data_IF_369310255982
#
_entry.id   IF_369310255982
#
_cell.length_a   1.000
_cell.length_b   1.000
_cell.length_c   1.000
_cell.angle_alpha   90.00
_cell.angle_beta   90.00
_cell.angle_gamma   90.00
#
_symmetry.space_group_name_H-M   'P 1'
#
loop_
_entity.id
_entity.type
_entity.pdbx_description
1 polymer ?
#
# COMPACT_ATOMS: atom_id res chain seq x y z
N UNK A 1 3.66 -83.23 -56.17
CA UNK A 1 2.48 -82.55 -55.73
C UNK A 1 3.35 -81.45 -54.80
N UNK A 2 2.16 -80.44 -54.45
CA UNK A 2 2.31 -79.17 -53.76
C UNK A 2 2.25 -79.38 -52.61
N UNK A 3 2.83 -79.00 -51.32
CA UNK A 3 2.35 -78.45 -50.35
C UNK A 3 3.32 -76.99 -49.87
N UNK A 4 3.12 -75.85 -50.17
CA UNK A 4 3.00 -74.41 -49.78
C UNK A 4 3.75 -74.29 -48.45
N UNK A 5 5.11 -73.69 -48.60
CA UNK A 5 6.35 -72.98 -47.43
C UNK A 5 4.57 -71.81 -47.03
N UNK A 6 4.10 -72.02 -45.36
CA UNK A 6 3.78 -70.85 -44.89
C UNK A 6 4.49 -70.15 -44.17
N UNK A 7 5.06 -69.11 -44.44
CA UNK A 7 5.40 -67.39 -43.97
C UNK A 7 4.40 -67.25 -43.00
N UNK A 8 5.25 -67.23 -41.92
CA UNK A 8 4.86 -66.64 -40.75
C UNK A 8 5.63 -65.01 -40.40
N UNK A 9 4.78 -64.14 -41.05
CA UNK A 9 5.30 -62.67 -40.67
C UNK A 9 4.84 -62.08 -39.27
N UNK A 10 5.67 -61.71 -38.47
CA UNK A 10 5.78 -61.41 -37.55
C UNK A 10 5.50 -59.93 -37.96
N UNK A 11 4.98 -58.77 -38.22
CA UNK A 11 4.31 -57.90 -37.75
C UNK A 11 3.81 -56.91 -35.99
N UNK A 12 4.57 -57.33 -35.23
CA UNK A 12 3.84 -56.75 -33.94
C UNK A 12 4.61 -55.45 -33.35
N UNK A 13 3.98 -54.35 -33.91
CA UNK A 13 3.62 -52.89 -33.27
C UNK A 13 4.53 -52.34 -32.37
N UNK A 14 5.88 -51.36 -33.26
CA UNK A 14 6.22 -50.62 -32.42
C UNK A 14 5.07 -49.99 -31.99
N UNK A 15 4.96 -49.63 -30.25
CA UNK A 15 4.31 -48.51 -29.67
C UNK A 15 5.31 -47.05 -29.60
N UNK A 16 4.54 -46.43 -30.63
CA UNK A 16 5.50 -44.93 -30.05
C UNK A 16 5.21 -44.46 -28.43
N UNK A 17 5.95 -44.78 -27.74
CA UNK A 17 5.29 -44.15 -26.56
C UNK A 17 4.87 -42.33 -26.82
N UNK A 18 3.65 -42.18 -26.91
CA UNK A 18 2.86 -40.84 -27.54
C UNK A 18 2.80 -40.33 -25.60
N UNK A 19 3.60 -39.96 -24.61
CA UNK A 19 3.38 -39.22 -23.78
C UNK A 19 2.22 -38.10 -24.04
N UNK A 20 1.04 -38.32 -24.41
CA UNK A 20 0.21 -37.26 -24.34
C UNK A 20 0.48 -36.23 -22.65
N UNK A 21 1.25 -35.38 -22.78
CA UNK A 21 1.21 -34.50 -22.15
C UNK A 21 -0.34 -33.84 -21.23
N UNK A 22 -0.55 -34.65 -20.75
CA UNK A 22 -2.07 -34.35 -20.04
C UNK A 22 -1.52 -33.48 -19.26
N UNK A 23 -1.60 -32.31 -19.30
CA UNK A 23 -1.60 -31.10 -18.24
C UNK A 23 -1.99 -31.35 -17.08
N UNK A 24 -1.06 -31.75 -16.39
CA UNK A 24 -1.07 -32.36 -15.02
C UNK A 24 -1.97 -31.54 -13.78
N UNK A 25 -3.02 -31.88 -14.16
CA UNK A 25 -4.31 -30.75 -13.52
C UNK A 25 -3.55 -30.40 -11.85
N UNK A 26 -3.71 -29.07 -11.67
CA UNK A 26 -2.57 -28.24 -10.72
C UNK A 26 -4.18 -28.48 -9.74
N UNK A 27 -4.77 -29.59 -8.93
CA UNK A 27 -5.47 -29.95 -8.36
C UNK A 27 -5.10 -30.63 -6.81
N UNK A 28 -3.74 -31.25 -7.10
CA UNK A 28 -3.20 -32.32 -5.80
C UNK A 28 -2.40 -32.16 -5.31
N UNK A 29 -2.17 -30.39 -4.75
CA UNK A 29 -1.19 -29.96 -3.74
C UNK A 29 -1.79 -28.04 -3.45
N UNK A 30 -2.95 -27.85 -3.24
CA UNK A 30 -2.88 -26.66 -2.24
C UNK A 30 -2.08 -26.33 -1.33
N UNK A 31 -1.73 -27.31 -0.74
CA UNK A 31 -0.56 -27.73 0.71
C UNK A 31 0.97 -27.06 0.34
N UNK A 32 1.40 -27.22 -0.81
CA UNK A 32 2.55 -26.71 -1.49
C UNK A 32 2.46 -25.39 -2.39
N UNK A 33 1.64 -24.38 -2.01
CA UNK A 33 1.92 -23.14 -2.16
C UNK A 33 2.92 -22.23 -1.64
N UNK A 34 3.68 -21.92 -1.42
CA UNK A 34 4.32 -21.51 -0.02
C UNK A 34 3.72 -19.90 -0.11
N UNK A 35 2.79 -19.74 0.80
CA UNK A 35 1.76 -18.94 0.61
C UNK A 35 2.81 -17.79 1.73
N UNK A 36 3.79 -17.83 1.80
CA UNK A 36 4.44 -16.78 2.64
C UNK A 36 5.00 -15.54 1.85
N UNK A 37 4.49 -14.69 2.12
CA UNK A 37 4.98 -13.13 1.23
C UNK A 37 5.81 -12.56 2.31
N UNK A 38 7.04 -12.32 2.70
CA UNK A 38 8.28 -12.11 3.92
C UNK A 38 8.26 -10.68 3.22
N UNK A 39 8.19 -10.27 1.90
CA UNK A 39 9.12 -8.98 1.81
C UNK A 39 7.89 -8.14 0.62
N UNK A 40 7.56 -7.01 1.13
CA UNK A 40 6.88 -5.91 0.14
C UNK A 40 7.19 -6.31 -1.45
N UNK A 41 8.38 -6.22 -1.87
CA UNK A 41 8.92 -6.64 -3.22
C UNK A 41 8.20 -7.61 -3.64
N UNK A 42 8.62 -9.03 -2.76
CA UNK A 42 7.90 -10.08 -2.91
C UNK A 42 6.14 -10.32 -3.15
N UNK A 43 5.59 -9.35 -2.50
CA UNK A 43 3.90 -9.05 -2.43
C UNK A 43 3.53 -8.49 -4.29
N UNK A 44 4.58 -7.34 -4.92
CA UNK A 44 4.54 -7.48 -6.06
C UNK A 44 4.75 -7.86 -6.94
N UNK A 45 6.65 -8.88 -6.42
CA UNK A 45 6.21 -9.65 -7.74
C UNK A 45 5.44 -10.97 -7.82
N UNK A 46 4.70 -11.25 -7.09
CA UNK A 46 3.27 -12.25 -6.70
C UNK A 46 2.22 -11.31 -6.91
N UNK A 47 2.16 -10.47 -7.19
CA UNK A 47 0.80 -9.80 -7.53
C UNK A 47 0.87 -9.70 -8.62
N UNK A 48 1.86 -9.85 -9.88
CA UNK A 48 2.47 -9.49 -10.78
C UNK A 48 2.08 -10.69 -11.99
N UNK A 49 2.64 -11.64 -11.03
CA UNK A 49 3.24 -12.99 -11.79
C UNK A 49 4.61 -13.61 -12.27
N UNK A 50 5.34 -12.55 -11.16
CA UNK A 50 7.02 -12.81 -11.85
C UNK A 50 7.94 -13.83 -11.18
N UNK A 51 7.28 -14.05 -10.25
CA UNK A 51 8.05 -15.32 -9.27
C UNK A 51 6.74 -16.84 -9.92
N UNK A 52 7.96 -17.55 -9.06
CA UNK A 52 7.40 -19.15 -9.07
C UNK A 52 6.81 -18.90 -8.01
N UNK A 53 6.19 -20.18 -7.37
CA UNK A 53 5.86 -20.64 -5.49
C UNK A 53 6.69 -20.92 -4.87
N UNK A 54 8.09 -20.87 -5.35
CA UNK A 54 9.12 -20.83 -4.40
C UNK A 54 9.27 -19.52 -3.82
N UNK A 55 9.68 -18.40 -5.03
CA UNK A 55 9.66 -17.34 -4.83
C UNK A 55 11.10 -17.07 -5.89
N UNK A 56 11.54 -17.88 -6.46
CA UNK A 56 12.43 -17.22 -7.21
C UNK A 56 12.07 -16.60 -8.86
N UNK A 57 12.22 -15.40 -9.20
CA UNK A 57 12.13 -14.64 -10.03
C UNK A 57 12.25 -14.74 -11.73
N UNK A 58 10.65 -15.43 -12.60
CA UNK A 58 10.85 -15.67 -13.52
C UNK A 58 11.75 -14.65 -14.58
N UNK A 59 11.99 -15.24 -15.51
CA UNK A 59 13.10 -14.25 -16.85
C UNK A 59 11.92 -13.77 -17.08
N UNK A 60 12.24 -12.48 -17.93
CA UNK A 60 11.59 -12.23 -19.05
C UNK A 60 10.36 -13.08 -20.40
N UNK A 61 11.66 -13.58 -20.75
CA UNK A 61 11.62 -14.66 -21.76
C UNK A 61 10.71 -15.90 -21.11
N UNK A 62 10.34 -16.36 -19.41
CA UNK A 62 10.07 -17.40 -19.45
C UNK A 62 8.28 -17.40 -19.70
N UNK A 63 7.42 -18.16 -20.57
CA UNK A 63 6.32 -18.54 -20.41
C UNK A 63 5.05 -18.04 -19.71
N UNK A 64 5.89 -18.39 -18.58
CA UNK A 64 4.91 -18.18 -16.76
C UNK A 64 5.29 -16.68 -16.71
N UNK A 65 6.12 -15.89 -17.05
CA UNK A 65 6.30 -14.41 -16.45
C UNK A 65 4.87 -13.90 -16.72
N UNK A 66 4.25 -13.36 -16.23
CA UNK A 66 3.02 -12.80 -16.25
C UNK A 66 1.49 -13.32 -16.27
N UNK A 67 1.61 -14.72 -16.20
CA UNK A 67 0.91 -15.57 -17.03
C UNK A 67 -0.71 -15.42 -16.41
N UNK A 68 -1.55 -15.26 -16.87
CA UNK A 68 -2.95 -14.76 -15.97
C UNK A 68 -3.26 -15.42 -15.50
N UNK A 69 -3.35 -17.19 -15.98
CA UNK A 69 -4.16 -18.04 -14.99
C UNK A 69 -3.31 -17.84 -13.64
N UNK A 70 -1.88 -18.25 -13.60
CA UNK A 70 -1.37 -18.25 -12.37
C UNK A 70 -1.06 -17.08 -11.76
N UNK A 71 -1.14 -16.03 -12.45
CA UNK A 71 -1.46 -14.88 -11.47
C UNK A 71 -2.90 -14.84 -10.72
N UNK A 72 -3.61 -14.73 -11.22
CA UNK A 72 -4.99 -15.41 -10.47
C UNK A 72 -5.43 -16.02 -9.26
N UNK A 73 -4.52 -17.48 -9.37
CA UNK A 73 -3.85 -18.19 -8.09
C UNK A 73 -3.61 -17.23 -7.53
N UNK A 74 -1.84 -16.78 -8.00
CA UNK A 74 -1.16 -15.42 -6.72
C UNK A 74 -1.60 -14.33 -6.10
N UNK A 75 -2.59 -13.89 -6.97
CA UNK A 75 -3.79 -12.99 -6.25
C UNK A 75 -4.57 -13.61 -5.31
N UNK A 76 -5.24 -14.85 -5.34
CA UNK A 76 -5.68 -15.09 -4.23
C UNK A 76 -5.10 -15.57 -3.23
N UNK A 77 -3.90 -15.51 -2.80
CA UNK A 77 -3.40 -16.05 -1.86
C UNK A 77 -2.87 -14.83 -1.10
N UNK A 78 -2.58 -13.48 -1.88
CA UNK A 78 -2.60 -12.63 -1.15
C UNK A 78 -3.30 -11.65 -0.32
N UNK A 79 -4.88 -12.46 -0.29
CA UNK A 79 -5.45 -11.60 0.12
C UNK A 79 -5.52 -12.47 1.98
N UNK A 80 -5.66 -11.69 2.83
CA UNK A 80 -5.84 -12.33 4.11
C UNK A 80 -6.89 -13.17 4.18
N UNK A 81 -6.74 -14.50 4.55
CA UNK A 81 -8.02 -15.70 4.52
C UNK A 81 -8.57 -15.91 5.51
N UNK A 82 -7.99 -14.83 7.00
CA UNK A 82 -9.10 -15.15 7.68
C UNK A 82 -9.42 -13.98 8.16
N UNK A 83 -9.54 -13.06 7.48
CA UNK A 83 -10.16 -12.24 7.78
C UNK A 83 -11.85 -11.98 7.02
N UNK A 84 -12.50 -11.60 7.16
CA UNK A 84 -14.36 -11.67 6.20
C UNK A 84 -14.16 -9.99 5.92
N UNK A 85 -13.86 -8.94 6.11
CA UNK A 85 -13.55 -7.90 6.03
C UNK A 85 -13.81 -7.79 4.41
N UNK A 86 -13.11 -8.36 3.60
CA UNK A 86 -13.46 -8.48 2.07
C UNK A 86 -14.60 -9.24 1.88
N UNK A 87 -15.48 -9.23 1.21
CA UNK A 87 -16.44 -10.03 0.33
C UNK A 87 -15.13 -10.99 -0.75
N UNK A 88 -15.81 -11.76 -0.83
CA UNK A 88 -15.42 -13.35 -1.80
C UNK A 88 -15.66 -12.24 -3.53
N UNK A 89 -17.09 -11.99 -3.19
CA UNK A 89 -17.38 -11.05 -4.29
C UNK A 89 -16.44 -10.03 -4.89
N UNK A 90 -16.59 -9.19 -4.12
CA UNK A 90 -14.95 -8.13 -4.64
C UNK A 90 -13.73 -9.17 -4.64
N UNK A 91 -13.32 -9.76 -3.97
CA UNK A 91 -12.46 -10.35 -4.21
C UNK A 91 -12.06 -11.07 -5.68
N UNK A 92 -13.01 -11.65 -6.39
CA UNK A 92 -13.61 -12.00 -7.69
C UNK A 92 -13.05 -11.33 -8.40
N UNK A 93 -13.96 -9.80 -8.29
CA UNK A 93 -14.53 -8.75 -9.18
C UNK A 93 -12.80 -7.91 -8.98
N UNK A 94 -12.26 -7.86 -8.23
CA UNK A 94 -10.73 -7.68 -7.98
C UNK A 94 -9.79 -7.99 -9.00
N UNK A 95 -9.61 -9.66 -8.95
CA UNK A 95 -8.63 -10.11 -9.19
C UNK A 95 -9.03 -10.45 -10.64
N UNK A 96 -10.39 -10.65 -11.19
CA UNK A 96 -11.41 -10.70 -12.65
C UNK A 96 -10.52 -9.69 -13.18
N UNK A 97 -10.55 -8.38 -12.47
CA UNK A 97 -10.08 -6.79 -13.76
C UNK A 97 -8.43 -6.46 -13.40
N UNK A 98 -8.01 -6.89 -12.60
CA UNK A 98 -7.01 -7.15 -12.55
C UNK A 98 -6.00 -7.83 -13.63
N UNK A 99 -6.52 -9.05 -13.31
CA UNK A 99 -5.48 -10.13 -14.46
C UNK A 99 -6.66 -10.14 -15.84
N UNK A 100 -6.97 -9.40 -16.09
CA UNK A 100 -7.74 -9.63 -17.34
C UNK A 100 -7.02 -9.56 -18.58
N UNK A 101 -6.92 -10.33 -19.62
CA UNK A 101 -6.44 -10.67 -20.46
C UNK A 101 -6.37 -9.75 -21.45
N UNK A 102 -6.87 -9.04 -21.92
CA UNK A 102 -6.88 -8.03 -22.88
C UNK A 102 -6.35 -6.24 -22.17
N UNK A 103 -6.88 -6.19 -20.80
CA UNK A 103 -6.12 -5.36 -20.19
C UNK A 103 -5.56 -5.38 -18.59
N UNK A 104 -4.33 -6.17 -18.26
CA UNK A 104 -3.86 -6.88 -17.62
C UNK A 104 -3.47 -5.57 -16.68
N UNK A 105 -3.84 -5.88 -15.35
CA UNK A 105 -3.13 -4.07 -14.80
C UNK A 105 -2.20 -4.69 -13.45
N UNK A 106 -0.86 -4.06 -13.79
CA UNK A 106 0.30 -4.96 -12.68
C UNK A 106 1.19 -3.35 -12.09
N UNK A 107 1.50 -3.90 -10.65
CA UNK A 107 1.97 -3.25 -9.38
C UNK A 107 3.43 -3.02 -10.02
N UNK A 108 3.94 -1.36 -10.05
CA UNK A 108 5.25 -1.06 -10.30
C UNK A 108 5.93 -0.62 -8.67
N UNK A 109 6.74 -1.21 -8.12
CA UNK A 109 7.49 -1.05 -7.30
C UNK A 109 8.14 0.81 -6.89
N UNK A 110 8.64 1.06 -7.97
CA UNK A 110 9.27 2.75 -8.39
C UNK A 110 8.29 3.41 -9.28
N UNK A 111 6.58 2.89 -9.52
CA UNK A 111 5.90 3.41 -9.56
C UNK A 111 5.01 4.44 -9.26
N UNK A 112 5.28 4.82 -8.03
CA UNK A 112 4.78 6.33 -7.36
C UNK A 112 2.95 5.58 -6.85
N UNK A 113 2.15 6.29 -6.36
CA UNK A 113 0.93 5.96 -6.11
C UNK A 113 0.86 4.92 -4.75
N UNK A 114 1.80 4.59 -4.49
CA UNK A 114 1.59 3.94 -3.14
C UNK A 114 2.31 4.19 -1.77
N UNK A 115 2.43 4.59 -0.75
CA UNK A 115 3.12 4.70 0.68
C UNK A 115 2.52 4.50 1.73
N UNK A 116 3.90 4.37 2.52
CA UNK A 116 3.84 3.43 3.51
C UNK A 116 3.23 4.75 5.16
N UNK A 117 2.27 3.89 5.96
CA UNK A 117 1.82 4.60 6.88
C UNK A 117 2.79 3.68 8.38
N UNK A 118 3.39 4.88 9.19
CA UNK A 118 4.13 3.75 10.30
C UNK A 118 3.72 4.50 11.58
N UNK A 119 2.70 3.77 12.14
CA UNK A 119 2.28 3.76 13.78
C UNK A 119 3.90 4.07 14.83
N UNK A 120 3.93 4.42 15.37
CA UNK A 120 5.34 4.54 16.20
C UNK A 120 4.80 5.33 17.49
N UNK A 121 5.86 4.67 18.40
CA UNK A 121 5.49 5.79 19.97
C UNK A 121 6.75 6.36 19.84
N UNK A 122 6.63 7.35 20.68
CA UNK A 122 7.80 8.87 20.97
C UNK A 122 7.56 8.80 22.83
N UNK A 123 8.98 9.00 23.55
CA UNK A 123 8.39 9.62 24.46
C UNK A 123 8.38 11.15 24.20
N UNK A 124 7.82 11.81 24.12
CA UNK A 124 7.23 13.29 23.90
C UNK A 124 7.04 14.01 25.61
N UNK A 125 8.00 14.90 25.72
CA UNK A 125 8.04 15.69 27.36
C UNK A 125 8.09 14.93 28.39
N UNK A 126 8.26 13.78 28.41
CA UNK A 126 8.02 12.92 29.46
C UNK A 126 7.10 11.44 29.43
N UNK A 127 5.82 11.76 28.72
CA UNK A 127 4.69 11.23 28.24
C UNK A 127 5.11 9.92 27.22
N UNK A 128 4.52 8.74 26.99
CA UNK A 128 4.71 8.13 25.92
C UNK A 128 3.31 8.22 25.36
N UNK A 129 3.42 8.96 23.99
CA UNK A 129 2.74 8.95 22.97
C UNK A 129 2.85 8.07 21.14
N UNK A 130 1.57 8.73 20.58
CA UNK A 130 1.80 7.69 19.28
C UNK A 130 2.00 8.73 18.23
N UNK A 131 2.99 8.85 17.55
CA UNK A 131 3.10 9.56 16.14
C UNK A 131 2.61 8.42 15.08
N UNK A 132 1.79 9.04 13.66
CA UNK A 132 1.73 8.16 12.73
C UNK A 132 3.04 9.22 11.92
N UNK A 133 4.22 8.09 11.07
CA UNK A 133 4.76 8.81 9.55
C UNK A 133 4.13 8.21 9.08
N UNK A 134 4.19 9.31 7.93
CA UNK A 134 4.06 8.47 6.28
C UNK A 134 4.75 8.82 5.21
N UNK A 135 5.24 7.54 4.49
CA UNK A 135 6.25 7.44 3.37
C UNK A 135 6.07 7.44 2.25
N UNK A 136 6.95 8.14 1.46
CA UNK A 136 6.87 7.67 0.17
C UNK A 136 8.49 7.31 -0.45
N UNK A 137 8.50 6.19 -1.55
CA UNK A 137 9.55 6.06 -2.40
C UNK A 137 9.91 7.15 -3.18
N UNK A 138 10.98 7.92 -2.97
CA UNK A 138 11.40 8.74 -3.61
C UNK A 138 12.94 8.55 -4.64
N UNK A 139 12.64 8.98 -5.91
CA UNK A 139 13.76 8.22 -7.02
C UNK A 139 15.06 9.18 -6.63
N UNK A 140 16.44 8.86 -6.85
CA UNK A 140 17.80 8.99 -6.62
C UNK A 140 18.32 9.05 -8.36
N UNK A 141 19.38 9.53 -8.14
CA UNK A 141 20.72 9.13 -8.97
C UNK A 141 20.87 7.91 -9.12
N UNK A 142 21.15 7.14 -7.78
CA UNK A 142 21.38 5.85 -8.09
C UNK A 142 20.31 4.88 -7.11
N UNK A 143 19.02 4.64 -7.41
CA UNK A 143 18.12 4.03 -6.90
C UNK A 143 16.99 4.58 -6.40
N UNK A 144 16.21 4.37 -5.16
CA UNK A 144 15.42 5.36 -4.46
C UNK A 144 15.65 4.84 -3.15
N UNK A 145 14.92 6.17 -2.62
CA UNK A 145 14.89 5.91 -1.33
C UNK A 145 13.45 6.07 -0.63
N UNK A 146 13.38 5.91 0.59
CA UNK A 146 12.11 6.26 1.51
C UNK A 146 12.54 7.36 2.33
N UNK A 147 10.80 8.57 2.05
CA UNK A 147 11.34 10.12 2.46
C UNK A 147 9.69 10.01 3.46
N UNK A 148 10.13 10.92 4.78
CA UNK A 148 8.79 10.94 5.20
C UNK A 148 8.20 12.52 4.97
N UNK A 149 6.96 12.22 4.45
CA UNK A 149 5.97 13.19 3.63
C UNK A 149 4.92 13.51 4.79
N UNK A 150 4.60 13.20 5.63
CA UNK A 150 3.59 14.06 6.66
C UNK A 150 3.82 12.90 7.71
N UNK A 151 3.28 13.39 8.88
CA UNK A 151 3.42 13.63 10.38
C UNK A 151 1.91 13.80 11.05
N UNK A 152 1.02 12.57 11.79
CA UNK A 152 0.04 13.20 12.06
C UNK A 152 0.36 12.68 14.05
N UNK A 153 0.55 13.69 14.51
CA UNK A 153 0.69 14.12 16.06
C UNK A 153 -0.21 14.52 16.83
N UNK A 154 -1.46 13.77 17.81
CA UNK A 154 -2.19 14.73 18.09
C UNK A 154 -2.08 15.57 18.67
N UNK A 155 -0.89 15.50 19.79
CA UNK A 155 -0.30 17.23 20.66
C UNK A 155 -0.31 18.43 19.54
N UNK A 156 0.15 17.62 18.11
CA UNK A 156 0.08 19.11 17.22
C UNK A 156 -1.33 19.25 16.97
N UNK A 157 -1.95 18.23 16.29
CA UNK A 157 -3.78 18.79 15.95
C UNK A 157 -4.28 19.33 16.70
N UNK A 158 -4.39 18.80 18.44
CA UNK A 158 -5.41 19.73 19.12
C UNK A 158 -4.70 21.28 19.79
N UNK A 159 -3.32 21.40 19.20
CA UNK A 159 -3.17 22.88 19.28
C UNK A 159 -3.46 23.50 18.50
N UNK A 160 -4.03 23.52 16.62
CA UNK A 160 -4.31 24.19 15.70
C UNK A 160 -5.80 24.09 15.97
N UNK A 161 -6.48 25.26 16.19
CA UNK A 161 -8.12 25.20 16.34
C UNK A 161 -8.45 25.66 14.69
N UNK A 162 -9.58 25.29 14.31
CA UNK A 162 -9.68 24.96 13.06
C UNK A 162 -10.90 26.43 13.44
N UNK A 163 -10.46 27.66 12.36
CA UNK A 163 -10.89 29.23 12.30
C UNK A 163 -12.02 29.03 11.99
N UNK A 164 -12.73 28.17 11.03
CA UNK A 164 -13.84 28.59 10.06
C UNK A 164 -14.81 27.83 11.54
N UNK A 165 -14.90 27.47 12.29
CA UNK A 165 -16.32 27.06 13.78
C UNK A 165 -16.00 28.54 14.65
N UNK A 166 -14.84 29.38 14.38
CA UNK A 166 -15.40 30.37 14.76
C UNK A 166 -16.29 31.59 14.71
N UNK A 167 -17.67 31.88 14.99
CA UNK A 167 -18.52 33.29 14.42
C UNK A 167 -17.56 34.13 14.55
N UNK A 168 -18.64 34.81 12.95
CA UNK A 168 -18.05 36.04 12.38
C UNK A 168 -18.04 37.22 13.22
N UNK A 169 -18.47 37.28 14.21
CA UNK A 169 -19.04 38.39 15.28
C UNK A 169 -17.59 38.17 16.16
N UNK A 170 -17.21 36.69 16.41
CA UNK A 170 -16.23 36.93 17.25
C UNK A 170 -14.53 36.80 16.69
N UNK A 171 -14.38 36.74 15.12
CA UNK A 171 -13.18 37.00 14.51
C UNK A 171 -12.66 38.36 14.71
N UNK A 172 -11.53 38.55 15.04
CA UNK A 172 -10.36 39.74 14.81
C UNK A 172 -9.33 39.44 13.62
N UNK A 173 -9.22 40.59 13.05
CA UNK A 173 -8.28 41.01 12.49
C UNK A 173 -7.94 42.17 12.92
N UNK A 174 -6.22 42.03 11.60
CA UNK A 174 -5.70 43.53 11.59
C UNK A 174 -6.16 44.46 11.07
N UNK A 175 -7.01 45.23 11.71
CA UNK A 175 -7.45 46.83 9.83
C UNK A 175 -6.80 47.00 9.13
N UNK A 176 -6.91 47.15 7.56
CA UNK A 176 -6.00 47.35 6.35
C UNK A 176 -4.65 48.46 6.61
N UNK A 177 -5.21 49.27 7.49
CA UNK A 177 -4.69 50.74 7.40
C UNK A 177 -3.50 50.31 8.62
N UNK A 178 -3.60 49.06 9.29
CA UNK A 178 -2.86 49.37 10.64
C UNK A 178 -1.27 49.34 10.55
N UNK A 179 -0.59 49.31 8.97
CA UNK A 179 0.50 49.91 8.55
C UNK A 179 0.76 51.76 9.06
N UNK A 180 0.21 52.12 9.21
CA UNK A 180 0.29 53.42 9.32
C UNK A 180 0.65 54.09 10.33
N UNK A 181 -0.16 53.03 11.76
CA UNK A 181 0.45 52.85 12.89
C UNK A 181 1.62 52.00 13.23
N UNK A 182 2.01 51.50 12.40
CA UNK A 182 3.57 50.61 12.19
C UNK A 182 3.14 49.03 12.88
N UNK A 183 1.35 48.39 12.82
CA UNK A 183 1.02 47.36 13.28
C UNK A 183 0.75 47.25 14.87
N UNK A 184 1.48 48.81 15.36
CA UNK A 184 1.05 49.19 16.63
C UNK A 184 -0.37 47.72 17.90
N UNK A 185 -1.06 47.76 17.08
CA UNK A 185 -2.13 46.55 17.44
C UNK A 185 -2.01 45.20 17.15
N UNK A 186 -0.50 45.09 16.70
CA UNK A 186 -0.08 43.45 17.31
C UNK A 186 -0.02 43.28 19.04
N UNK A 187 0.59 44.33 19.41
CA UNK A 187 0.63 43.37 21.03
C UNK A 187 -0.75 43.43 21.31
N UNK A 188 -1.97 43.59 20.65
CA UNK A 188 -3.19 42.84 21.53
C UNK A 188 -3.31 41.43 20.60
N UNK A 189 -2.50 41.22 19.50
CA UNK A 189 -2.99 39.55 18.47
C UNK A 189 -1.66 38.87 19.42
N UNK A 190 -0.77 39.22 20.00
CA UNK A 190 0.02 38.64 20.79
C UNK A 190 -0.27 38.51 22.25
N UNK A 191 -1.23 38.35 23.04
CA UNK A 191 -1.62 38.31 24.19
C UNK A 191 -2.27 37.08 24.36
N UNK A 192 -2.06 35.97 25.43
CA UNK A 192 -1.94 35.06 25.82
C UNK A 192 -3.45 34.29 25.16
N UNK A 193 -4.20 35.00 25.12
CA UNK A 193 -6.01 34.78 25.68
C UNK A 193 -6.40 34.84 23.59
N UNK A 194 -5.32 35.24 22.61
CA UNK A 194 -5.96 35.13 21.33
C UNK A 194 -5.42 33.58 20.52
N UNK A 195 -6.32 33.54 19.73
CA UNK A 195 -6.24 32.44 18.65
C UNK A 195 -5.78 32.96 17.75
N UNK A 196 -4.25 32.86 17.57
CA UNK A 196 -3.49 33.81 16.36
C UNK A 196 -3.61 33.01 15.20
N UNK A 197 -4.45 31.95 15.11
CA UNK A 197 -4.23 31.44 13.32
C UNK A 197 -5.78 32.13 12.98
N UNK A 198 -6.09 33.09 13.58
CA UNK A 198 -7.43 33.77 13.31
C UNK A 198 -6.49 34.94 12.20
N UNK A 199 -5.44 35.24 12.03
CA UNK A 199 -4.27 36.32 11.49
C UNK A 199 -3.67 35.48 10.29
N UNK A 200 -3.66 34.16 10.25
CA UNK A 200 -3.19 33.38 8.87
C UNK A 200 -4.14 33.91 7.74
N UNK A 201 -3.73 33.70 6.78
CA UNK A 201 -4.03 33.53 5.45
C UNK A 201 -5.65 32.63 5.84
N UNK A 202 -6.33 32.87 4.33
CA UNK A 202 -7.55 31.95 4.34
C UNK A 202 -7.15 30.63 4.01
N UNK A 203 -7.53 29.56 4.53
CA UNK A 203 -6.77 28.32 4.16
C UNK A 203 -5.84 27.79 4.60
N UNK A 204 -4.85 28.25 5.33
CA UNK A 204 -4.13 27.98 6.62
C UNK A 204 -3.73 26.73 7.10
N UNK A 205 -3.02 25.92 6.72
CA UNK A 205 -3.37 24.42 7.00
C UNK A 205 -1.29 24.70 7.79
N UNK A 206 -1.13 24.26 8.77
CA UNK A 206 -0.04 23.62 9.49
C UNK A 206 0.70 22.49 8.55
N UNK A 207 2.17 22.38 8.78
CA UNK A 207 2.88 21.64 8.25
C UNK A 207 3.72 21.02 9.63
N UNK A 208 2.78 19.64 9.82
CA UNK A 208 3.20 19.01 10.49
C UNK A 208 4.69 18.44 11.03
N UNK A 209 4.82 18.27 9.42
CA UNK A 209 6.58 17.39 9.32
C UNK A 209 7.56 18.65 9.57
N UNK A 210 6.82 19.75 9.45
CA UNK A 210 8.00 20.95 10.23
C UNK A 210 8.35 20.72 11.51
N UNK A 211 6.79 21.00 11.96
CA UNK A 211 6.95 21.33 13.55
C UNK A 211 7.27 19.89 14.28
N UNK A 212 7.57 18.69 13.71
CA UNK A 212 7.98 16.98 14.28
C UNK A 212 9.58 17.56 14.13
N UNK A 213 9.89 18.22 12.86
CA UNK A 213 11.71 18.01 12.50
C UNK A 213 11.82 19.46 14.18
N UNK A 214 10.94 20.51 13.91
CA UNK A 214 11.13 21.51 15.13
C UNK A 214 11.14 21.12 16.43
N UNK A 215 9.89 20.22 17.00
CA UNK A 215 10.48 19.60 18.41
C UNK A 215 11.40 18.55 18.20
N UNK A 216 11.61 17.43 17.33
CA UNK A 216 12.57 16.57 17.55
C UNK A 216 14.11 17.06 17.98
N UNK A 217 14.10 18.57 16.68
CA UNK A 217 16.04 18.96 17.47
C UNK A 217 15.97 19.50 18.54
N UNK A 218 14.78 20.45 18.94
CA UNK A 218 15.02 20.56 20.51
C UNK A 218 14.70 19.39 21.68
N UNK A 219 15.09 18.30 20.96
CA UNK A 219 14.95 17.07 22.26
C UNK A 219 13.91 16.78 22.67
N UNK A 220 12.58 17.50 22.64
CA UNK A 220 11.25 16.83 22.72
C UNK A 220 10.79 15.85 22.62
N UNK A 221 11.20 15.23 21.22
CA UNK A 221 10.95 13.59 21.02
C UNK A 221 12.12 12.23 21.49
N UNK A 222 11.71 11.37 21.56
CA UNK A 222 12.79 10.69 21.68
C UNK A 222 12.02 9.14 21.87
N UNK A 223 12.49 8.40 20.53
CA UNK A 223 11.94 7.60 19.91
C UNK A 223 11.92 5.94 20.66
N UNK A 224 10.87 5.47 20.59
CA UNK A 224 10.84 4.04 21.32
C UNK A 224 10.82 2.81 20.67
N UNK A 225 9.85 2.92 19.87
CA UNK A 225 9.26 1.75 18.89
C UNK A 225 8.63 1.91 17.42
N UNK A 226 8.11 1.16 16.97
CA UNK A 226 7.35 1.06 15.56
C UNK A 226 6.22 0.03 16.15
N UNK A 227 4.91 0.34 15.96
CA UNK A 227 4.17 -0.42 16.28
C UNK A 227 3.01 -0.90 15.44
N UNK A 228 3.14 -0.37 14.45
CA UNK A 228 2.69 -1.53 13.06
C UNK A 228 3.08 -0.11 12.34
N UNK A 229 2.66 -1.53 10.81
CA UNK A 229 3.61 -0.77 9.38
C UNK A 229 2.52 -1.05 8.84
N UNK A 230 1.54 0.04 7.54
CA UNK A 230 0.57 -0.48 6.25
C UNK A 230 1.87 0.12 5.34
N UNK A 231 0.60 -0.23 3.93
CA UNK A 231 0.71 0.43 3.01
C UNK A 231 -0.88 0.71 2.23
N UNK A 232 -0.17 1.63 1.52
CA UNK A 232 -1.44 2.21 0.56
C UNK A 232 -1.26 2.32 -0.97
N UNK A 233 -1.69 1.37 -1.47
CA UNK A 233 -1.59 0.85 -2.76
C UNK A 233 -3.04 1.98 -3.60
N UNK A 234 -2.51 2.70 -4.37
CA UNK A 234 -3.11 3.26 -5.23
C UNK A 234 -2.94 3.46 -7.12
N UNK A 235 -2.12 2.20 -7.23
CA UNK A 235 -1.57 2.39 -8.61
C UNK A 235 -3.23 1.15 -9.56
N UNK A 236 -3.74 0.54 -9.29
CA UNK A 236 -4.57 0.04 -9.80
C UNK A 236 -5.98 0.73 -10.15
N UNK A 237 -6.64 1.19 -11.45
CA UNK A 237 -7.29 1.59 -11.90
C UNK A 237 -8.63 1.61 -11.23
N UNK A 238 -9.04 2.28 -10.89
CA UNK A 238 -10.67 1.69 -10.12
C UNK A 238 -10.62 1.52 -8.83
N UNK A 239 -9.45 1.15 -8.10
CA UNK A 239 -9.05 0.22 -7.18
C UNK A 239 -8.44 0.95 -6.02
N UNK A 240 -8.22 0.42 -4.52
CA UNK A 240 -7.43 0.99 -3.56
C UNK A 240 -7.44 -0.59 -2.78
N UNK A 241 -6.46 -0.40 -2.10
CA UNK A 241 -6.20 -1.54 -0.96
C UNK A 241 -4.69 -1.63 -0.01
N UNK A 242 -5.14 -1.70 1.01
CA UNK A 242 -3.84 -1.94 2.00
C UNK A 242 -3.45 -3.36 2.37
N UNK A 243 -1.78 -2.87 2.48
CA UNK A 243 -1.45 -4.12 2.79
C UNK A 243 -1.13 -4.00 4.60
N UNK A 244 -0.99 -5.21 5.30
CA UNK A 244 -0.55 -4.96 6.38
C UNK A 244 0.19 -6.67 6.56
N UNK A 245 1.42 -6.41 7.47
CA UNK A 245 1.94 -7.63 8.39
C UNK A 245 1.13 -8.81 8.98
N UNK A 246 1.38 -10.34 8.57
CA UNK A 246 0.52 -11.21 9.54
C UNK A 246 1.52 -12.20 10.05
N UNK A 247 1.76 -12.31 10.97
CA UNK A 247 2.51 -13.19 11.38
C UNK A 247 2.24 -14.17 12.46
N UNK A 248 1.43 -15.05 12.17
CA UNK A 248 1.01 -16.12 12.04
C UNK A 248 1.59 -17.55 11.73
N UNK A 249 1.21 -19.03 12.75
CA UNK A 249 1.81 -20.49 11.93
C UNK A 249 0.58 -20.69 11.04
N UNK A 250 1.31 -21.30 9.78
CA UNK A 250 0.72 -21.60 8.77
C UNK A 250 0.67 -21.22 7.32
N UNK A 251 -0.08 -21.21 6.48
CA UNK A 251 0.24 -20.61 5.14
C UNK A 251 -0.95 -19.64 5.08
N UNK A 252 -0.66 -18.56 4.33
CA UNK A 252 -0.72 -16.90 4.45
C UNK A 252 -0.42 -16.17 5.41
N UNK A 253 0.92 -16.26 5.10
CA UNK A 253 1.22 -15.18 6.20
C UNK A 253 2.11 -14.39 5.85
N UNK A 254 2.77 -13.09 6.76
CA UNK A 254 3.35 -12.18 5.82
C UNK A 254 3.01 -10.70 5.60
N UNK A 255 3.18 -10.22 4.84
CA UNK A 255 2.70 -9.14 3.70
C UNK A 255 1.01 -9.31 3.12
N UNK A 256 0.16 -9.21 3.03
CA UNK A 256 -1.22 -9.76 2.80
C UNK A 256 -2.49 -8.36 2.96
N UNK A 257 -3.31 -8.34 1.55
CA UNK A 257 -4.15 -7.73 1.28
C UNK A 257 -5.29 -7.74 2.58
N UNK A 258 -4.83 -6.67 3.68
CA UNK A 258 -6.32 -6.41 4.72
C UNK A 258 -7.00 -5.93 4.25
N UNK A 259 -7.00 -5.03 3.15
CA UNK A 259 -8.36 -4.22 3.17
C UNK A 259 -8.78 -3.89 1.56
N UNK A 260 -10.01 -3.71 1.07
CA UNK A 260 -10.01 -3.32 -0.33
C UNK A 260 -11.26 -2.84 -0.24
N UNK A 261 -11.22 -1.21 -1.47
CA UNK A 261 -12.08 -0.97 -2.00
C UNK A 261 -12.51 -0.54 -3.14
N UNK A 262 -13.07 -0.84 -3.99
CA UNK A 262 -13.53 -0.35 -5.55
C UNK A 262 -13.83 1.32 -5.27
N UNK A 263 -13.00 2.03 -6.05
CA UNK A 263 -13.26 3.47 -5.82
C UNK A 263 -12.24 4.39 -7.02
N UNK A 264 -14.08 5.46 -7.72
CA UNK A 264 -13.14 5.83 -9.03
C UNK A 264 -12.14 6.38 -8.50
N UNK A 265 -11.62 6.88 -10.20
CA UNK A 265 -10.06 7.71 -9.97
C UNK A 265 -10.26 8.83 -9.50
N UNK A 266 -11.11 9.35 -9.73
CA UNK A 266 -11.91 10.97 -9.28
C UNK A 266 -12.08 11.03 -7.78
N UNK A 267 -12.43 9.98 -7.09
CA UNK A 267 -12.21 9.91 -5.45
C UNK A 267 -11.00 9.74 -4.63
N UNK A 268 -10.06 8.79 -5.41
CA UNK A 268 -8.97 8.39 -4.66
C UNK A 268 -8.07 9.56 -3.81
N UNK A 269 -8.41 10.76 -4.35
CA UNK A 269 -7.62 12.16 -3.39
C UNK A 269 -8.35 12.32 -2.55
N UNK A 270 -9.63 12.28 -2.43
CA UNK A 270 -10.35 12.24 -1.17
C UNK A 270 -9.97 11.45 0.18
N UNK A 271 -10.09 10.31 -0.76
CA UNK A 271 -9.80 8.90 0.33
C UNK A 271 -8.20 9.14 0.77
N UNK A 272 -7.21 9.48 -0.13
CA UNK A 272 -5.92 9.77 0.49
C UNK A 272 -5.74 10.87 1.55
N UNK A 273 -6.33 11.81 1.13
CA UNK A 273 -6.61 13.26 2.10
C UNK A 273 -7.33 12.30 3.74
N UNK A 274 -8.20 12.19 4.09
CA UNK A 274 -9.11 11.16 4.82
C UNK A 274 -7.38 10.47 5.16
N UNK A 275 -7.20 9.59 4.91
CA UNK A 275 -5.52 8.88 5.25
C UNK A 275 -4.60 9.70 6.10
N UNK A 276 -4.33 10.81 5.43
CA UNK A 276 -3.63 11.82 5.39
C UNK A 276 -4.00 12.67 6.72
N UNK A 277 -5.24 12.50 7.42
CA UNK A 277 -5.93 13.37 8.28
C UNK A 277 -5.62 14.99 8.00
N UNK A 278 -5.71 15.15 6.29
CA UNK A 278 -5.33 16.48 5.43
C UNK A 278 -6.72 17.36 5.16
#
# INVERSE_FOLDING_TARGET
>A
MKLTTVCFVFILFFIPNVQSQTIDKFVDDESMLYAHTKQVNQFFRRFNGEEDRYGERFSINDPLFQNGQYRKEFINLLFDKESTIISNTLKVDFIDDVSNAEHPNFLNFHGGKWFAQVKTSFLYKGSEKECTLFLKLQEEKVGSKWVITNVLFEPFTSYFINTDSISESQRKFLHPLSHELDFMNLIKVFKQDQIIEQFAEEGFSPDYLSLFIYEFRKGSFQFKNIKEVKFHIFQINNWYFELSEFNRKGNNSGWLISNLLKIPEADKEILKRFIYHN
#
